data_IF_079819983138
#
_entry.id   IF_079819983138
#
_cell.length_a   1.000
_cell.length_b   1.000
_cell.length_c   1.000
_cell.angle_alpha   90.00
_cell.angle_beta   90.00
_cell.angle_gamma   90.00
#
_symmetry.space_group_name_H-M   'P 1'
#
loop_
_entity.id
_entity.type
_entity.pdbx_description
1 polymer ?
#
# COMPACT_ATOMS: atom_id res chain seq x y z
N UNK A 1 26.05 28.81 -1.47
CA UNK A 1 25.36 28.25 -1.12
C UNK A 1 23.92 27.77 -1.51
N UNK A 2 23.85 26.99 -1.92
CA UNK A 2 22.92 26.04 -2.41
C UNK A 2 22.71 24.16 -2.62
N UNK A 3 21.90 23.98 -1.76
CA UNK A 3 21.56 22.75 -2.34
C UNK A 3 20.99 22.16 -0.89
N UNK A 4 19.90 22.28 0.01
CA UNK A 4 19.55 22.11 1.20
C UNK A 4 18.02 21.87 0.76
N UNK A 5 16.99 22.13 -0.66
CA UNK A 5 15.50 21.61 -0.86
C UNK A 5 15.56 20.65 -1.75
N UNK A 6 16.31 19.91 -2.24
CA UNK A 6 16.47 18.91 -2.83
C UNK A 6 16.93 17.44 -1.92
N UNK A 7 17.15 17.33 -1.02
CA UNK A 7 17.22 16.18 -0.06
C UNK A 7 16.26 16.24 0.72
N UNK A 8 15.62 17.39 1.03
CA UNK A 8 14.21 16.85 2.06
C UNK A 8 13.40 16.30 1.49
N UNK A 9 13.11 16.84 0.19
CA UNK A 9 11.70 16.21 -0.44
C UNK A 9 12.10 14.96 -1.16
N UNK A 10 13.74 14.51 -1.69
CA UNK A 10 13.87 13.36 -1.81
C UNK A 10 13.22 12.10 -0.47
N UNK A 11 14.29 12.65 0.67
CA UNK A 11 14.00 11.73 2.01
C UNK A 11 12.71 11.67 1.77
N UNK A 12 11.52 12.75 2.00
CA UNK A 12 10.42 12.15 2.17
C UNK A 12 9.47 11.45 1.06
N UNK A 13 9.97 11.44 0.22
CA UNK A 13 9.57 10.54 -1.32
C UNK A 13 10.13 9.04 -1.27
N UNK A 14 11.25 8.99 -0.34
CA UNK A 14 11.66 7.64 -0.25
C UNK A 14 10.89 7.04 0.83
N UNK A 15 10.67 7.70 2.11
CA UNK A 15 9.98 7.42 2.73
C UNK A 15 8.17 7.16 2.34
N UNK A 16 7.71 7.91 1.55
CA UNK A 16 6.44 7.69 1.20
C UNK A 16 6.51 6.51 0.14
N UNK A 17 7.61 6.43 -0.23
CA UNK A 17 7.78 5.12 -1.13
C UNK A 17 7.38 3.48 -0.11
N UNK A 18 8.44 3.88 0.81
CA UNK A 18 8.70 2.43 1.73
C UNK A 18 7.15 2.86 2.91
N UNK A 19 6.27 3.48 2.58
CA UNK A 19 5.11 3.80 3.37
C UNK A 19 4.35 2.87 2.64
N UNK A 20 4.33 2.88 1.11
CA UNK A 20 3.27 2.69 0.35
C UNK A 20 3.29 1.13 0.07
N UNK A 21 4.87 0.61 0.20
CA UNK A 21 5.26 -0.69 0.07
C UNK A 21 4.63 -1.55 1.32
N UNK A 22 4.83 -1.25 2.63
CA UNK A 22 4.42 -1.54 3.58
C UNK A 22 3.08 -1.88 3.88
N UNK A 23 1.84 -0.62 3.13
CA UNK A 23 0.89 -0.78 3.73
C UNK A 23 0.26 -1.72 2.09
N UNK A 24 1.03 -1.66 0.93
CA UNK A 24 0.34 -2.81 -0.51
C UNK A 24 0.85 -4.15 0.16
N UNK A 25 1.78 -4.95 1.20
CA UNK A 25 2.16 -5.72 1.90
C UNK A 25 1.22 -5.89 2.84
N UNK A 26 1.15 -5.34 3.78
CA UNK A 26 0.06 -5.73 4.63
C UNK A 26 -1.54 -5.57 3.97
N UNK A 27 -1.90 -5.17 3.24
CA UNK A 27 -3.13 -5.33 2.24
C UNK A 27 -2.97 -6.57 1.96
N UNK A 28 -2.03 -7.52 0.81
CA UNK A 28 -2.17 -8.06 0.19
C UNK A 28 -2.02 -9.51 1.26
N UNK A 29 -0.96 -9.31 2.23
CA UNK A 29 -1.30 -10.37 3.70
C UNK A 29 -2.17 -10.82 3.77
N UNK A 30 -2.72 -9.79 4.53
CA UNK A 30 -4.33 -10.15 4.89
C UNK A 30 -5.84 -10.92 3.63
N UNK A 31 -5.45 -10.02 2.68
CA UNK A 31 -6.06 -10.69 1.38
C UNK A 31 -5.77 -12.50 1.08
N UNK A 32 -4.49 -12.51 1.41
CA UNK A 32 -3.85 -13.75 1.04
C UNK A 32 -4.21 -14.69 1.89
N UNK A 33 -4.07 -14.57 3.38
CA UNK A 33 -3.99 -15.15 4.59
C UNK A 33 -5.60 -15.61 4.54
N UNK A 34 -6.43 -14.72 4.47
CA UNK A 34 -7.76 -14.63 4.04
C UNK A 34 -8.06 -16.01 2.90
N UNK A 35 -7.46 -15.91 2.11
CA UNK A 35 -7.35 -16.89 0.96
C UNK A 35 -8.66 -16.13 0.09
N UNK A 36 -8.37 -14.95 0.06
CA UNK A 36 -10.05 -14.18 -1.10
C UNK A 36 -9.39 -13.99 -2.18
N UNK A 37 -8.27 -13.98 -2.35
CA UNK A 37 -7.15 -13.67 -3.73
C UNK A 37 -5.79 -14.06 -3.46
N UNK A 38 -5.47 -14.56 -5.13
CA UNK A 38 -3.68 -14.76 -4.39
C UNK A 38 -2.55 -13.96 -5.11
N UNK A 39 -1.41 -14.02 -4.49
CA UNK A 39 -0.56 -13.13 -3.98
C UNK A 39 -0.40 -11.43 -4.89
N UNK A 40 -0.16 -12.09 -6.25
CA UNK A 40 0.22 -10.92 -7.60
C UNK A 40 -1.71 -9.94 -7.49
N UNK A 41 -2.38 -11.05 -7.59
CA UNK A 41 -4.14 -10.15 -7.39
C UNK A 41 -4.18 -8.90 -5.95
N UNK A 42 -3.89 -10.03 -4.69
CA UNK A 42 -3.92 -8.64 -3.63
C UNK A 42 -2.64 -7.70 -3.53
N UNK A 43 -1.18 -8.18 -4.32
CA UNK A 43 -1.00 -6.76 -4.56
C UNK A 43 -1.54 -5.77 -5.40
N UNK A 44 -1.81 -5.89 -6.51
CA UNK A 44 -2.35 -5.01 -7.53
C UNK A 44 -3.55 -4.15 -6.57
N UNK A 45 -4.31 -5.20 -5.76
CA UNK A 45 -5.54 -4.38 -5.05
C UNK A 45 -4.98 -3.42 -3.88
N UNK A 46 -4.23 -3.28 -3.12
CA UNK A 46 -3.22 -2.45 -2.40
C UNK A 46 -2.41 -1.20 -3.37
N UNK A 47 -2.34 -1.57 -4.83
CA UNK A 47 -1.67 -0.54 -5.53
C UNK A 47 -3.00 0.73 -5.63
N UNK A 48 -3.73 -0.50 -6.17
CA UNK A 48 -4.95 0.39 -6.67
C UNK A 48 -5.66 0.87 -5.47
N UNK A 49 -5.56 0.28 -4.31
CA UNK A 49 -6.47 1.24 -3.03
C UNK A 49 -5.11 2.86 -2.75
N UNK A 50 -4.04 2.52 -3.14
CA UNK A 50 -2.93 3.60 -2.65
C UNK A 50 -3.18 4.92 -4.02
N UNK A 51 -3.35 4.40 -5.41
CA UNK A 51 -3.74 5.09 -6.35
C UNK A 51 -4.97 6.09 -5.80
N UNK A 52 -6.49 5.21 -5.37
CA UNK A 52 -7.66 6.38 -5.42
C UNK A 52 -7.53 7.03 -4.14
N UNK A 53 -6.66 5.95 -3.14
CA UNK A 53 -6.32 7.24 -1.71
C UNK A 53 -5.43 8.68 -2.20
N UNK A 54 -4.47 8.52 -3.23
CA UNK A 54 -4.01 9.44 -3.31
C UNK A 54 -4.82 10.66 -4.44
N UNK A 55 -6.32 9.91 -5.10
CA UNK A 55 -6.74 10.47 -6.00
C UNK A 55 -7.88 10.99 -4.85
N UNK A 56 -8.26 10.82 -3.99
CA UNK A 56 -9.13 11.49 -2.46
C UNK A 56 -8.47 12.30 -1.78
N UNK A 57 -7.20 12.48 -1.79
CA UNK A 57 -6.67 13.22 -1.13
C UNK A 57 -6.30 14.63 -1.96
N UNK A 58 -6.35 14.96 -3.01
CA UNK A 58 -6.61 15.62 -4.01
C UNK A 58 -8.10 16.15 -4.52
N UNK A 59 -8.79 15.20 -4.18
CA UNK A 59 -10.21 15.82 -4.51
C UNK A 59 -10.86 16.96 -3.50
N UNK A 60 -11.01 18.42 -3.74
CA UNK A 60 -10.98 18.74 -2.60
C UNK A 60 -12.81 19.21 -2.38
N UNK A 61 -13.57 18.41 -3.21
CA UNK A 61 -14.86 18.27 -3.28
C UNK A 61 -14.81 16.88 -1.79
N UNK A 62 -14.16 16.28 -1.56
CA UNK A 62 -13.96 14.69 -0.45
C UNK A 62 -14.87 14.01 -0.92
N UNK A 63 -15.15 14.08 -1.24
CA UNK A 63 -16.49 12.93 -2.42
C UNK A 63 -15.96 10.80 -2.47
N UNK A 64 -14.51 11.36 -2.83
CA UNK A 64 -14.06 10.23 -3.60
C UNK A 64 -13.21 9.48 -2.19
N UNK A 65 -13.10 10.19 -0.87
CA UNK A 65 -12.85 9.94 -0.10
C UNK A 65 -13.98 9.07 0.80
N UNK A 66 -15.17 9.36 0.68
CA UNK A 66 -16.37 8.82 1.27
C UNK A 66 -16.81 7.07 0.75
N UNK A 67 -16.03 7.39 -1.19
CA UNK A 67 -16.16 5.97 -2.01
C UNK A 67 -14.76 4.97 -1.13
N UNK A 68 -14.00 5.55 -0.89
CA UNK A 68 -12.49 5.41 -0.65
C UNK A 68 -13.03 4.09 0.69
N UNK A 69 -13.23 2.53 0.29
CA UNK A 69 -12.97 1.52 0.81
C UNK A 69 -11.98 0.89 1.38
N UNK A 70 -11.30 0.70 1.86
CA UNK A 70 -10.06 -0.09 2.36
C UNK A 70 -10.67 -1.44 2.47
N UNK A 71 -9.47 -2.50 1.70
CA UNK A 71 -9.59 -3.63 0.94
C UNK A 71 -9.60 -4.52 2.23
N UNK A 72 -10.78 -4.96 2.80
CA UNK A 72 -11.33 -5.84 4.04
C UNK A 72 -11.02 -7.25 3.63
N UNK A 73 -10.49 -8.16 4.66
CA UNK A 73 -9.87 -9.41 4.22
C UNK A 73 -11.36 -10.41 4.68
N UNK A 74 -12.01 -11.15 4.14
CA UNK A 74 -13.41 -12.20 4.22
C UNK A 74 -13.61 -12.79 5.51
N UNK A 75 -12.33 -13.11 6.08
CA UNK A 75 -11.97 -13.89 7.37
C UNK A 75 -10.45 -13.25 7.76
N UNK A 76 -10.67 -13.63 9.44
CA UNK A 76 -8.95 -12.62 10.29
C UNK A 76 -8.40 -14.05 10.10
N UNK A 77 -7.85 -13.94 9.81
CA UNK A 77 -6.20 -14.67 9.75
C UNK A 77 -5.44 -14.99 10.96
N UNK A 78 -4.41 -15.55 11.62
CA UNK A 78 -3.64 -15.50 12.33
C UNK A 78 -2.96 -14.22 11.96
N UNK A 79 -2.93 -13.60 13.31
CA UNK A 79 -1.43 -12.71 12.98
C UNK A 79 -0.04 -13.53 12.68
N UNK A 80 0.32 -14.53 13.18
CA UNK A 80 1.75 -14.97 12.83
C UNK A 80 1.86 -15.23 11.06
N UNK A 81 0.25 -15.98 11.00
CA UNK A 81 0.49 -16.44 9.21
C UNK A 81 0.69 -14.98 8.47
N UNK A 82 -0.28 -13.60 8.96
CA UNK A 82 -0.27 -12.71 8.11
C UNK A 82 1.30 -12.07 7.90
N UNK A 83 2.37 -12.41 9.06
CA UNK A 83 3.56 -11.32 9.53
C UNK A 83 4.22 -12.42 8.39
N UNK A 84 4.30 -13.15 8.27
CA UNK A 84 4.80 -14.89 7.54
C UNK A 84 4.72 -14.53 6.12
N UNK A 85 3.24 -14.11 6.06
CA UNK A 85 3.03 -13.79 4.50
C UNK A 85 3.42 -12.22 4.14
N UNK A 86 3.18 -11.28 4.60
CA UNK A 86 3.90 -9.69 4.80
C UNK A 86 5.10 -10.09 4.47
N UNK A 87 6.23 -10.62 5.33
CA UNK A 87 7.54 -10.89 4.81
C UNK A 87 7.58 -11.17 3.60
N UNK A 88 7.40 -12.02 3.28
CA UNK A 88 7.15 -13.41 1.94
C UNK A 88 7.22 -12.32 0.57
N UNK A 89 5.97 -11.13 1.15
CA UNK A 89 5.98 -10.28 -0.14
C UNK A 89 5.72 -8.65 0.08
N UNK A 90 6.57 -8.86 0.71
CA UNK A 90 7.60 -7.69 0.80
C UNK A 90 8.44 -7.17 -0.42
N UNK A 91 8.98 -7.27 -0.98
CA UNK A 91 10.09 -7.40 -2.28
C UNK A 91 9.22 -7.32 -3.23
N UNK A 92 8.19 -7.76 -3.64
CA UNK A 92 7.02 -7.56 -4.46
C UNK A 92 6.17 -6.17 -4.40
N UNK A 93 6.20 -6.22 -3.02
CA UNK A 93 4.93 -5.11 -2.34
C UNK A 93 5.79 -3.76 -2.77
N UNK A 94 7.37 -3.68 -2.76
CA UNK A 94 8.19 -2.55 -2.62
C UNK A 94 8.17 -2.08 -4.11
N UNK A 95 8.60 -3.68 -4.86
CA UNK A 95 8.73 -3.19 -6.48
C UNK A 95 7.48 -2.41 -7.36
N UNK A 96 6.36 -2.78 -6.45
CA UNK A 96 5.03 -2.07 -6.88
C UNK A 96 4.60 -0.91 -6.77
N UNK A 97 5.74 -0.79 -5.28
CA UNK A 97 5.23 1.08 -4.72
C UNK A 97 6.16 1.80 -5.23
N UNK A 98 6.99 1.48 -6.43
CA UNK A 98 7.75 2.36 -7.44
C UNK A 98 7.64 2.56 -8.37
N UNK A 99 6.44 1.96 -8.59
CA UNK A 99 5.24 2.06 -10.08
C UNK A 99 4.23 3.14 -9.23
N UNK A 100 4.35 3.80 -8.88
CA UNK A 100 3.12 4.69 -7.91
C UNK A 100 3.31 6.39 -8.41
#
# INVERSE_FOLDING_TARGET
MANGRNDAVQMDEDKHREECGNIIADIAANLVAAGDMGRKDAIKEGVKWIRSSRDAAGDVTGTLDTELVYPKPSKQAPSDQVYKIKQELMDEAQEAAEDL
#
